data_IF_574190537987
#
_entry.id   IF_574190537987
#
_cell.length_a   1.000
_cell.length_b   1.000
_cell.length_c   1.000
_cell.angle_alpha   90.00
_cell.angle_beta   90.00
_cell.angle_gamma   90.00
#
_symmetry.space_group_name_H-M   'P 1'
#
loop_
_entity.id
_entity.type
_entity.pdbx_description
1 polymer ?
2 non-polymer ?
3 water ?
#
# COMPACT_ATOMS: atom_id res chain seq x y z
N UNK A 8 -15.60 -20.13 -31.76
CA UNK A 8 -15.39 -18.98 -32.70
C UNK A 8 -16.02 -19.20 -34.11
N UNK A 9 -16.83 -18.24 -34.55
CA UNK A 9 -17.48 -18.37 -35.84
C UNK A 9 -16.83 -17.49 -36.90
N UNK A 10 -17.51 -17.38 -38.04
CA UNK A 10 -17.08 -16.51 -39.12
C UNK A 10 -17.24 -15.15 -38.53
N UNK A 11 -18.48 -14.93 -38.11
CA UNK A 11 -18.91 -13.69 -37.48
C UNK A 11 -17.75 -12.97 -36.81
N UNK A 12 -17.35 -13.52 -35.69
CA UNK A 12 -16.30 -13.00 -34.86
C UNK A 12 -15.07 -12.56 -35.60
N UNK A 13 -14.44 -13.46 -36.31
CA UNK A 13 -13.24 -13.06 -37.03
C UNK A 13 -13.38 -11.75 -37.81
N UNK A 14 -14.47 -11.58 -38.57
CA UNK A 14 -14.57 -10.37 -39.38
C UNK A 14 -14.81 -9.18 -38.46
N UNK A 15 -15.53 -9.35 -37.36
CA UNK A 15 -15.80 -8.27 -36.39
C UNK A 15 -14.50 -7.63 -35.81
N UNK A 16 -13.50 -8.47 -35.69
CA UNK A 16 -12.24 -8.01 -35.17
C UNK A 16 -11.59 -7.06 -36.15
N UNK A 17 -11.88 -7.22 -37.45
CA UNK A 17 -11.26 -6.40 -38.51
C UNK A 17 -11.74 -4.98 -38.58
N UNK A 18 -13.00 -4.77 -38.19
CA UNK A 18 -13.64 -3.45 -38.31
C UNK A 18 -12.83 -2.30 -37.70
N UNK A 19 -12.89 -2.16 -36.38
CA UNK A 19 -12.15 -1.11 -35.70
C UNK A 19 -10.71 -0.97 -36.31
N UNK A 20 -10.25 -2.02 -37.01
CA UNK A 20 -8.92 -2.03 -37.62
C UNK A 20 -8.89 -1.02 -38.73
N UNK A 21 -9.98 -1.10 -39.49
CA UNK A 21 -10.26 -0.23 -40.61
C UNK A 21 -10.51 1.11 -39.90
N UNK A 22 -11.56 1.15 -39.06
CA UNK A 22 -11.97 2.35 -38.30
C UNK A 22 -12.01 2.22 -36.73
N UNK A 23 -11.10 2.99 -36.05
CA UNK A 23 -11.06 2.98 -34.56
C UNK A 23 -12.41 3.50 -33.99
N UNK A 24 -13.31 2.62 -33.55
CA UNK A 24 -14.57 3.12 -33.00
C UNK A 24 -14.39 3.28 -31.48
N UNK A 25 -14.11 4.53 -31.08
CA UNK A 25 -13.84 4.93 -29.68
C UNK A 25 -14.88 5.92 -29.24
N UNK A 26 -15.49 6.58 -30.23
CA UNK A 26 -16.55 7.57 -29.97
C UNK A 26 -17.52 7.01 -28.90
N UNK A 27 -18.05 5.81 -29.14
CA UNK A 27 -18.98 5.17 -28.18
C UNK A 27 -18.98 5.62 -26.70
N UNK A 28 -17.93 5.30 -25.94
CA UNK A 28 -17.90 5.67 -24.51
C UNK A 28 -16.62 6.34 -24.09
N UNK A 29 -16.50 6.59 -22.78
CA UNK A 29 -15.35 7.31 -22.29
C UNK A 29 -13.98 6.66 -22.50
N UNK A 30 -13.53 6.46 -23.75
CA UNK A 30 -12.21 5.89 -23.90
C UNK A 30 -11.19 6.92 -23.45
N UNK A 31 -9.93 6.53 -23.42
CA UNK A 31 -8.93 7.46 -22.96
C UNK A 31 -7.63 6.96 -23.48
N UNK A 32 -6.74 7.86 -23.86
CA UNK A 32 -5.44 7.38 -24.33
C UNK A 32 -4.70 6.88 -23.09
N UNK A 33 -3.47 6.47 -23.25
CA UNK A 33 -2.76 5.94 -22.13
C UNK A 33 -1.32 5.91 -22.53
N UNK A 34 -1.11 5.54 -23.79
CA UNK A 34 0.23 5.42 -24.31
C UNK A 34 0.24 5.38 -25.83
N UNK A 35 1.39 5.80 -26.39
CA UNK A 35 1.75 5.82 -27.81
C UNK A 35 3.24 5.42 -27.91
N UNK A 36 3.57 4.40 -28.70
CA UNK A 36 4.97 3.97 -28.87
C UNK A 36 5.14 3.23 -30.16
N UNK A 37 6.38 3.14 -30.65
CA UNK A 37 6.74 2.43 -31.88
C UNK A 37 5.68 2.57 -32.98
N UNK A 38 4.78 3.55 -32.76
CA UNK A 38 3.67 3.81 -33.65
C UNK A 38 2.43 3.10 -33.15
N UNK A 39 2.18 3.18 -31.85
CA UNK A 39 1.08 2.46 -31.24
C UNK A 39 0.49 3.11 -30.01
N UNK A 40 -0.83 3.22 -30.03
CA UNK A 40 -1.54 3.81 -28.90
C UNK A 40 -2.47 2.81 -28.16
N UNK A 41 -2.58 3.03 -26.86
CA UNK A 41 -3.40 2.18 -26.08
C UNK A 41 -4.47 2.97 -25.37
N UNK A 42 -5.71 2.65 -25.70
CA UNK A 42 -6.86 3.29 -25.10
C UNK A 42 -7.40 2.39 -24.05
N UNK A 43 -8.25 2.92 -23.17
CA UNK A 43 -8.83 2.08 -22.17
C UNK A 43 -10.17 2.61 -21.66
N UNK A 44 -11.12 1.71 -21.42
CA UNK A 44 -12.41 2.08 -20.93
C UNK A 44 -12.58 1.42 -19.60
N UNK A 45 -12.92 2.22 -18.59
CA UNK A 45 -13.12 1.71 -17.25
C UNK A 45 -14.57 1.45 -16.96
N UNK A 46 -14.90 0.22 -16.57
CA UNK A 46 -16.28 -0.12 -16.21
C UNK A 46 -16.42 0.42 -14.78
N UNK A 47 -17.12 1.53 -14.61
CA UNK A 47 -17.21 2.11 -13.28
C UNK A 47 -17.73 1.25 -12.15
N UNK A 48 -18.55 0.24 -12.48
CA UNK A 48 -19.09 -0.64 -11.44
C UNK A 48 -18.12 -1.66 -10.93
N UNK A 49 -17.40 -2.30 -11.83
CA UNK A 49 -16.43 -3.31 -11.43
C UNK A 49 -14.98 -2.85 -11.24
N UNK A 50 -14.62 -1.66 -11.75
CA UNK A 50 -13.26 -1.18 -11.62
C UNK A 50 -12.40 -1.86 -12.67
N UNK A 51 -13.02 -2.66 -13.53
CA UNK A 51 -12.27 -3.37 -14.55
C UNK A 51 -11.98 -2.49 -15.75
N UNK A 52 -10.92 -2.80 -16.50
CA UNK A 52 -10.55 -2.02 -17.68
C UNK A 52 -10.69 -2.80 -18.96
N UNK A 53 -10.84 -2.05 -20.02
CA UNK A 53 -11.07 -2.63 -21.32
C UNK A 53 -10.08 -1.95 -22.22
N UNK A 54 -9.10 -2.68 -22.72
CA UNK A 54 -8.12 -1.99 -23.52
C UNK A 54 -8.37 -2.11 -25.02
N UNK A 55 -7.84 -1.17 -25.79
CA UNK A 55 -7.97 -1.14 -27.23
C UNK A 55 -6.68 -0.58 -27.80
N UNK A 56 -6.20 -1.21 -28.85
CA UNK A 56 -4.92 -0.78 -29.35
C UNK A 56 -4.85 -0.67 -30.86
N UNK A 57 -4.19 0.38 -31.34
CA UNK A 57 -4.03 0.60 -32.77
C UNK A 57 -2.60 0.97 -32.97
N UNK A 58 -2.21 0.99 -34.21
CA UNK A 58 -0.86 1.37 -34.47
C UNK A 58 -0.26 0.75 -35.69
N UNK A 59 1.01 1.04 -35.83
CA UNK A 59 1.75 0.55 -36.94
C UNK A 59 3.12 0.25 -36.46
N UNK A 60 3.53 -0.95 -36.84
CA UNK A 60 4.83 -1.46 -36.52
C UNK A 60 5.56 -1.64 -37.84
N UNK A 61 6.27 -0.64 -38.36
CA UNK A 61 7.03 -0.90 -39.58
C UNK A 61 8.14 -1.85 -39.14
N UNK A 62 8.67 -2.57 -40.12
CA UNK A 62 9.72 -3.57 -39.88
C UNK A 62 9.12 -4.93 -39.41
N UNK A 63 7.81 -5.02 -39.42
CA UNK A 63 7.13 -6.24 -39.02
C UNK A 63 6.30 -6.81 -40.17
N UNK A 64 6.83 -7.83 -40.86
CA UNK A 64 6.07 -8.44 -41.97
C UNK A 64 4.77 -8.95 -41.37
N UNK A 65 3.64 -8.41 -41.86
CA UNK A 65 2.32 -8.80 -41.36
C UNK A 65 2.19 -10.30 -41.17
N UNK A 66 2.94 -11.00 -42.02
CA UNK A 66 2.99 -12.45 -42.06
C UNK A 66 3.84 -12.98 -40.88
N UNK A 67 4.95 -12.32 -40.54
CA UNK A 67 5.78 -12.77 -39.45
C UNK A 67 5.08 -12.52 -38.16
N UNK A 68 4.70 -11.26 -37.94
CA UNK A 68 4.08 -10.89 -36.70
C UNK A 68 3.10 -11.95 -36.26
N UNK A 69 2.24 -12.36 -37.19
CA UNK A 69 1.24 -13.38 -36.95
C UNK A 69 1.86 -14.72 -36.56
N UNK A 70 2.84 -15.18 -37.34
CA UNK A 70 3.46 -16.47 -37.05
C UNK A 70 4.03 -16.46 -35.66
N UNK A 71 4.68 -15.36 -35.38
CA UNK A 71 5.29 -15.18 -34.10
C UNK A 71 4.20 -15.05 -33.05
N UNK A 72 2.98 -14.72 -33.44
CA UNK A 72 1.97 -14.55 -32.42
C UNK A 72 1.39 -15.85 -31.98
N UNK A 73 1.74 -16.90 -32.71
CA UNK A 73 1.29 -18.26 -32.42
C UNK A 73 2.43 -19.16 -31.99
N UNK A 74 3.67 -18.77 -32.23
CA UNK A 74 4.78 -19.62 -31.87
C UNK A 74 5.23 -19.51 -30.43
N UNK A 75 4.66 -20.41 -29.63
CA UNK A 75 4.96 -20.52 -28.22
C UNK A 75 6.42 -20.87 -28.01
N UNK A 76 6.86 -22.00 -28.54
CA UNK A 76 8.24 -22.39 -28.35
C UNK A 76 9.23 -21.25 -28.45
N UNK A 77 9.01 -20.40 -29.45
CA UNK A 77 9.89 -19.31 -29.66
C UNK A 77 9.51 -18.20 -28.73
N UNK A 78 8.22 -17.89 -28.67
CA UNK A 78 7.74 -16.83 -27.78
C UNK A 78 8.26 -17.08 -26.38
N UNK A 79 8.10 -18.31 -25.91
CA UNK A 79 8.57 -18.69 -24.60
C UNK A 79 10.04 -18.33 -24.48
N UNK A 80 10.75 -18.57 -25.57
CA UNK A 80 12.17 -18.34 -25.60
C UNK A 80 12.60 -16.88 -25.50
N UNK A 81 11.85 -15.93 -26.08
CA UNK A 81 12.23 -14.50 -26.00
C UNK A 81 11.39 -13.56 -25.10
N UNK A 82 10.14 -13.92 -24.73
CA UNK A 82 9.33 -13.02 -23.91
C UNK A 82 9.58 -13.01 -22.42
N UNK A 83 10.51 -12.18 -21.96
CA UNK A 83 10.87 -12.00 -20.56
C UNK A 83 9.76 -12.10 -19.51
N UNK A 84 8.50 -11.97 -19.91
CA UNK A 84 7.44 -12.05 -18.93
C UNK A 84 6.67 -13.32 -18.88
N UNK A 85 7.09 -14.30 -19.68
CA UNK A 85 6.46 -15.62 -19.78
C UNK A 85 7.14 -16.70 -18.91
N UNK A 86 6.49 -17.02 -17.79
CA UNK A 86 6.99 -18.01 -16.85
C UNK A 86 6.80 -19.42 -17.40
N UNK A 87 5.58 -19.69 -17.84
CA UNK A 87 5.30 -20.99 -18.37
C UNK A 87 4.31 -20.85 -19.50
N UNK A 88 4.50 -21.65 -20.55
CA UNK A 88 3.62 -21.56 -21.71
C UNK A 88 3.56 -22.84 -22.52
N UNK A 89 2.37 -23.37 -22.75
CA UNK A 89 2.27 -24.57 -23.57
C UNK A 89 0.89 -24.82 -24.15
N UNK A 90 0.84 -25.51 -25.29
CA UNK A 90 -0.41 -25.79 -25.99
C UNK A 90 -0.76 -27.28 -26.08
N UNK A 91 -2.05 -27.59 -26.11
CA UNK A 91 -2.44 -28.99 -26.21
C UNK A 91 -3.73 -28.99 -26.99
N UNK A 92 -3.99 -30.11 -27.63
CA UNK A 92 -5.22 -30.29 -28.39
C UNK A 92 -6.14 -30.91 -27.37
N UNK A 93 -7.36 -30.38 -27.37
CA UNK A 93 -8.43 -30.80 -26.49
C UNK A 93 -9.66 -30.86 -27.41
N UNK A 94 -10.18 -32.07 -27.66
CA UNK A 94 -11.27 -32.20 -28.63
C UNK A 94 -10.63 -31.72 -29.96
N UNK A 95 -11.26 -30.79 -30.64
CA UNK A 95 -10.63 -30.41 -31.89
C UNK A 95 -9.92 -29.10 -31.84
N UNK A 96 -9.99 -28.44 -30.70
CA UNK A 96 -9.36 -27.14 -30.66
C UNK A 96 -8.07 -27.09 -29.85
N UNK A 97 -7.35 -26.00 -30.03
CA UNK A 97 -6.08 -25.73 -29.38
C UNK A 97 -6.24 -24.86 -28.15
N UNK A 98 -5.98 -25.46 -26.97
CA UNK A 98 -6.09 -24.75 -25.71
C UNK A 98 -4.71 -24.35 -25.22
N UNK A 99 -4.59 -23.09 -24.79
CA UNK A 99 -3.33 -22.56 -24.36
C UNK A 99 -3.27 -22.41 -22.88
N UNK A 100 -2.09 -22.63 -22.34
CA UNK A 100 -1.85 -22.46 -20.94
C UNK A 100 -0.69 -21.46 -20.93
N UNK A 101 -0.89 -20.37 -20.21
CA UNK A 101 0.11 -19.33 -20.15
C UNK A 101 0.19 -18.86 -18.74
N UNK A 102 1.40 -18.60 -18.25
CA UNK A 102 1.60 -18.08 -16.90
C UNK A 102 2.38 -16.80 -17.04
N UNK A 103 1.80 -15.71 -16.55
CA UNK A 103 2.40 -14.37 -16.66
C UNK A 103 3.11 -13.91 -15.40
N UNK A 104 4.26 -13.28 -15.61
CA UNK A 104 5.02 -12.82 -14.47
C UNK A 104 4.65 -11.50 -13.87
N UNK A 105 4.20 -11.54 -12.61
CA UNK A 105 3.91 -10.32 -11.89
C UNK A 105 4.98 -10.12 -10.86
N UNK A 106 5.29 -8.83 -10.64
CA UNK A 106 6.29 -8.37 -9.69
C UNK A 106 5.96 -8.96 -8.36
N UNK A 107 6.96 -9.46 -7.66
CA UNK A 107 6.67 -9.92 -6.34
C UNK A 107 6.56 -8.58 -5.60
N UNK A 108 5.63 -8.46 -4.62
CA UNK A 108 4.72 -9.40 -3.96
C UNK A 108 3.67 -10.19 -4.79
N UNK A 109 2.96 -9.50 -5.70
CA UNK A 109 1.89 -10.07 -6.55
C UNK A 109 2.07 -11.46 -7.12
N UNK A 110 0.97 -12.18 -7.08
CA UNK A 110 0.98 -13.52 -7.60
C UNK A 110 1.06 -13.43 -9.12
N UNK A 111 1.74 -14.36 -9.77
CA UNK A 111 1.76 -14.29 -11.20
C UNK A 111 0.29 -14.57 -11.51
N UNK A 112 -0.09 -14.54 -12.78
CA UNK A 112 -1.46 -14.85 -13.21
C UNK A 112 -1.36 -15.96 -14.25
N UNK A 113 -2.33 -16.86 -14.36
CA UNK A 113 -2.25 -17.83 -15.45
C UNK A 113 -3.57 -18.02 -16.17
N UNK A 114 -3.46 -18.17 -17.47
CA UNK A 114 -4.61 -18.31 -18.35
C UNK A 114 -4.67 -19.64 -19.04
N UNK A 115 -5.92 -20.09 -19.20
CA UNK A 115 -6.26 -21.30 -19.94
C UNK A 115 -7.27 -20.73 -20.93
N UNK A 116 -7.03 -20.95 -22.21
CA UNK A 116 -7.92 -20.39 -23.20
C UNK A 116 -7.81 -21.03 -24.54
N UNK A 117 -8.81 -20.77 -25.33
CA UNK A 117 -8.93 -21.25 -26.68
C UNK A 117 -8.45 -20.16 -27.58
N UNK A 118 -7.47 -20.44 -28.40
CA UNK A 118 -6.93 -19.43 -29.30
C UNK A 118 -7.12 -19.92 -30.70
N UNK A 119 -7.33 -18.97 -31.61
CA UNK A 119 -7.53 -19.34 -33.00
C UNK A 119 -7.31 -18.23 -33.99
N UNK A 120 -6.54 -18.54 -35.01
CA UNK A 120 -6.20 -17.58 -36.06
C UNK A 120 -6.64 -17.99 -37.44
N UNK A 121 -7.07 -17.00 -38.20
CA UNK A 121 -7.52 -17.20 -39.56
C UNK A 121 -6.99 -16.04 -40.42
N UNK A 122 -6.51 -16.33 -41.62
CA UNK A 122 -6.00 -15.28 -42.53
C UNK A 122 -7.06 -14.96 -43.60
N UNK A 123 -7.70 -13.80 -43.43
CA UNK A 123 -8.80 -13.34 -44.29
C UNK A 123 -8.40 -12.69 -45.63
N UNK A 124 -9.34 -12.83 -46.59
CA UNK A 124 -9.20 -12.36 -48.00
C UNK A 124 -9.99 -11.10 -48.38
N UNK A 125 -10.69 -10.54 -47.40
CA UNK A 125 -11.41 -9.33 -47.62
C UNK A 125 -10.60 -8.43 -48.60
N UNK A 126 -11.30 -8.04 -49.69
CA UNK A 126 -10.79 -7.17 -50.81
C UNK A 126 -9.42 -7.48 -51.41
N UNK A 127 -9.06 -8.77 -51.44
CA UNK A 127 -7.75 -9.14 -51.91
C UNK A 127 -6.74 -8.59 -50.91
N UNK A 128 -7.15 -8.49 -49.63
CA UNK A 128 -6.26 -8.05 -48.54
C UNK A 128 -6.15 -9.20 -47.53
N UNK A 129 -4.90 -9.54 -47.19
CA UNK A 129 -4.58 -10.60 -46.23
C UNK A 129 -4.55 -9.95 -44.85
N UNK A 130 -5.58 -10.26 -44.09
CA UNK A 130 -5.80 -9.73 -42.76
C UNK A 130 -5.70 -10.88 -41.75
N UNK A 131 -4.54 -10.99 -41.12
CA UNK A 131 -4.34 -12.04 -40.13
C UNK A 131 -5.06 -11.70 -38.84
N UNK A 132 -6.14 -12.43 -38.58
CA UNK A 132 -6.96 -12.22 -37.38
C UNK A 132 -6.80 -13.40 -36.38
N UNK A 133 -6.70 -13.09 -35.08
CA UNK A 133 -6.58 -14.12 -34.05
C UNK A 133 -7.51 -13.80 -32.90
N UNK A 134 -8.16 -14.83 -32.35
CA UNK A 134 -9.11 -14.66 -31.25
C UNK A 134 -8.75 -15.47 -30.02
N UNK A 135 -9.10 -14.98 -28.84
CA UNK A 135 -8.78 -15.69 -27.60
C UNK A 135 -9.93 -15.71 -26.63
N UNK A 136 -10.12 -16.83 -25.98
CA UNK A 136 -11.25 -16.95 -25.08
C UNK A 136 -10.90 -17.86 -23.94
N UNK A 137 -11.17 -17.43 -22.71
CA UNK A 137 -10.82 -18.30 -21.60
C UNK A 137 -11.75 -19.49 -21.67
N UNK A 138 -11.30 -20.63 -21.13
CA UNK A 138 -12.08 -21.86 -21.14
C UNK A 138 -11.60 -22.69 -19.98
N UNK A 139 -12.15 -23.87 -19.76
CA UNK A 139 -11.67 -24.66 -18.62
C UNK A 139 -11.45 -26.16 -18.83
N UNK A 140 -10.76 -26.82 -17.92
CA UNK A 140 -10.53 -28.24 -18.09
C UNK A 140 -10.28 -28.96 -16.80
N UNK A 141 -11.03 -30.04 -16.58
CA UNK A 141 -10.95 -30.87 -15.40
C UNK A 141 -9.55 -31.19 -14.93
N UNK A 142 -8.70 -31.56 -15.89
CA UNK A 142 -7.33 -31.94 -15.60
C UNK A 142 -6.42 -30.76 -15.43
N UNK A 143 -6.90 -29.56 -15.69
CA UNK A 143 -6.02 -28.41 -15.52
C UNK A 143 -6.62 -27.41 -14.55
N UNK A 144 -6.72 -27.82 -13.30
CA UNK A 144 -7.27 -26.98 -12.26
C UNK A 144 -6.40 -25.80 -11.91
N UNK A 145 -6.95 -24.92 -11.07
CA UNK A 145 -6.26 -23.72 -10.61
C UNK A 145 -5.00 -24.15 -9.90
N UNK A 146 -4.03 -23.25 -9.70
CA UNK A 146 -2.77 -23.60 -9.05
C UNK A 146 -2.56 -22.73 -7.83
N UNK A 147 -1.85 -23.25 -6.83
CA UNK A 147 -1.61 -22.44 -5.66
C UNK A 147 -0.45 -21.49 -5.88
N UNK A 148 -0.61 -20.26 -5.43
CA UNK A 148 0.42 -19.25 -5.60
C UNK A 148 0.18 -18.39 -6.84
N UNK A 149 -0.40 -19.05 -7.86
CA UNK A 149 -0.72 -18.49 -9.16
C UNK A 149 -2.25 -18.22 -9.24
N UNK A 150 -2.62 -17.00 -9.63
CA UNK A 150 -4.04 -16.60 -9.75
C UNK A 150 -4.59 -16.93 -11.15
N UNK A 151 -5.55 -17.86 -11.26
CA UNK A 151 -6.14 -18.29 -12.54
C UNK A 151 -7.16 -17.30 -13.10
N UNK A 152 -6.91 -16.66 -14.25
CA UNK A 152 -7.87 -15.69 -14.87
C UNK A 152 -8.96 -16.49 -15.59
N UNK A 153 -10.17 -16.41 -15.05
CA UNK A 153 -11.29 -17.15 -15.59
C UNK A 153 -12.09 -16.34 -16.60
N UNK A 154 -12.01 -15.01 -16.51
CA UNK A 154 -12.62 -14.13 -17.48
C UNK A 154 -11.50 -13.48 -18.28
N UNK A 155 -11.42 -13.78 -19.57
CA UNK A 155 -10.39 -13.22 -20.44
C UNK A 155 -10.74 -13.39 -21.90
N UNK A 156 -10.56 -12.33 -22.67
CA UNK A 156 -10.80 -12.41 -24.09
C UNK A 156 -10.05 -11.33 -24.81
N UNK A 157 -9.54 -11.72 -25.99
CA UNK A 157 -8.70 -10.86 -26.80
C UNK A 157 -8.83 -11.23 -28.28
N UNK A 158 -8.61 -10.25 -29.14
CA UNK A 158 -8.66 -10.38 -30.61
C UNK A 158 -7.60 -9.44 -31.09
N UNK A 159 -6.91 -9.83 -32.13
CA UNK A 159 -5.87 -9.02 -32.68
C UNK A 159 -5.97 -9.13 -34.15
N UNK A 160 -5.91 -7.98 -34.82
CA UNK A 160 -5.92 -7.96 -36.27
C UNK A 160 -4.72 -7.32 -36.90
N UNK A 161 -4.10 -8.09 -37.73
CA UNK A 161 -2.88 -7.66 -38.42
C UNK A 161 -3.05 -7.51 -39.91
N UNK A 162 -2.26 -6.62 -40.52
CA UNK A 162 -2.38 -6.33 -41.93
C UNK A 162 -1.20 -5.52 -42.41
N UNK A 163 -0.97 -5.52 -43.72
CA UNK A 163 0.15 -4.75 -44.24
C UNK A 163 -0.19 -3.30 -44.17
N UNK A 164 0.85 -2.50 -43.96
CA UNK A 164 0.72 -1.06 -43.91
C UNK A 164 1.09 -0.51 -45.32
N UNK A 165 1.35 -1.41 -46.27
CA UNK A 165 1.72 -1.03 -47.63
C UNK A 165 3.24 -0.98 -47.88
N UNK A 166 3.94 -0.50 -46.84
CA UNK A 166 5.39 -0.33 -46.81
C UNK A 166 6.05 -1.62 -46.35
N UNK A 167 6.84 -1.49 -45.28
CA UNK A 167 7.63 -2.58 -44.67
C UNK A 167 6.98 -3.24 -43.45
N UNK A 168 6.24 -2.47 -42.64
CA UNK A 168 5.62 -3.04 -41.46
C UNK A 168 4.15 -3.44 -41.53
N UNK A 169 3.44 -3.27 -40.42
CA UNK A 169 2.04 -3.64 -40.40
C UNK A 169 1.18 -2.72 -39.55
N UNK A 170 -0.06 -2.64 -39.98
CA UNK A 170 -1.08 -1.86 -39.33
C UNK A 170 -1.86 -2.88 -38.54
N UNK A 171 -2.18 -2.54 -37.28
CA UNK A 171 -2.89 -3.46 -36.41
C UNK A 171 -3.96 -2.88 -35.49
N UNK A 172 -4.83 -3.76 -35.04
CA UNK A 172 -5.86 -3.37 -34.11
C UNK A 172 -6.00 -4.52 -33.12
N UNK A 173 -6.20 -4.19 -31.85
CA UNK A 173 -6.33 -5.21 -30.81
C UNK A 173 -7.34 -4.83 -29.73
N UNK A 174 -8.09 -5.83 -29.27
CA UNK A 174 -9.06 -5.70 -28.17
C UNK A 174 -8.62 -6.62 -27.03
N UNK A 175 -8.79 -6.15 -25.80
CA UNK A 175 -8.42 -6.97 -24.68
C UNK A 175 -9.24 -6.64 -23.49
N UNK A 176 -9.48 -7.69 -22.73
CA UNK A 176 -10.18 -7.59 -21.49
C UNK A 176 -9.99 -8.89 -20.76
N UNK A 177 -9.76 -8.77 -19.47
CA UNK A 177 -9.69 -9.92 -18.63
C UNK A 177 -9.88 -9.37 -17.23
N UNK A 178 -10.29 -10.27 -16.35
CA UNK A 178 -10.50 -9.97 -14.94
C UNK A 178 -9.34 -10.70 -14.28
N UNK A 179 -8.33 -9.94 -13.82
CA UNK A 179 -7.08 -10.29 -13.13
C UNK A 179 -7.10 -10.92 -11.75
N UNK A 180 -8.27 -11.02 -11.14
CA UNK A 180 -8.33 -11.64 -9.85
C UNK A 180 -7.82 -10.79 -8.71
N UNK A 181 -7.44 -9.57 -9.00
CA UNK A 181 -6.97 -8.71 -7.94
C UNK A 181 -6.80 -7.30 -8.42
N UNK A 182 -6.63 -6.36 -7.48
CA UNK A 182 -6.44 -4.96 -7.85
C UNK A 182 -5.06 -4.73 -8.47
N UNK A 183 -5.06 -4.05 -9.63
CA UNK A 183 -3.84 -3.71 -10.37
C UNK A 183 -3.42 -2.32 -9.95
N UNK A 184 -2.34 -2.20 -9.14
CA UNK A 184 -1.86 -0.91 -8.66
C UNK A 184 -1.59 0.01 -9.82
N UNK A 185 -1.97 1.29 -9.65
CA UNK A 185 -1.81 2.30 -10.69
C UNK A 185 -0.37 2.58 -11.06
N UNK A 186 0.55 2.17 -10.19
CA UNK A 186 1.97 2.33 -10.43
C UNK A 186 2.36 1.27 -11.44
N UNK A 187 1.66 0.15 -11.40
CA UNK A 187 1.94 -0.94 -12.30
C UNK A 187 1.46 -0.52 -13.67
N UNK A 188 0.36 0.19 -13.70
CA UNK A 188 -0.13 0.64 -14.97
C UNK A 188 0.86 1.64 -15.48
N UNK A 189 1.28 2.55 -14.61
CA UNK A 189 2.26 3.54 -14.98
C UNK A 189 3.55 2.90 -15.53
N UNK A 190 4.01 1.82 -14.90
CA UNK A 190 5.21 1.16 -15.38
C UNK A 190 4.88 0.59 -16.74
N UNK A 191 3.84 -0.22 -16.77
CA UNK A 191 3.36 -0.82 -18.00
C UNK A 191 3.37 0.25 -19.06
N UNK A 192 2.62 1.29 -18.78
CA UNK A 192 2.48 2.42 -19.69
C UNK A 192 3.82 3.04 -20.10
N UNK A 193 4.49 3.64 -19.12
CA UNK A 193 5.75 4.33 -19.31
C UNK A 193 7.00 3.49 -19.66
N UNK A 194 7.11 2.26 -19.22
CA UNK A 194 8.32 1.53 -19.59
C UNK A 194 8.03 0.14 -20.11
N UNK A 195 7.29 -0.62 -19.33
CA UNK A 195 6.96 -1.97 -19.69
C UNK A 195 6.71 -2.21 -21.14
N UNK A 196 5.60 -1.71 -21.64
CA UNK A 196 5.23 -1.95 -23.03
C UNK A 196 6.25 -1.47 -24.05
N UNK A 197 6.65 -0.16 -23.98
CA UNK A 197 7.63 0.38 -24.92
C UNK A 197 8.66 -0.68 -25.17
N UNK A 198 9.35 -1.04 -24.12
CA UNK A 198 10.35 -2.04 -24.20
C UNK A 198 9.85 -3.33 -24.77
N UNK A 199 8.66 -3.76 -24.37
CA UNK A 199 8.17 -5.00 -24.90
C UNK A 199 8.11 -4.91 -26.39
N UNK A 200 7.44 -3.88 -26.89
CA UNK A 200 7.31 -3.70 -28.34
C UNK A 200 8.67 -3.73 -29.03
N UNK A 201 9.64 -3.22 -28.30
CA UNK A 201 11.00 -3.16 -28.75
C UNK A 201 11.55 -4.56 -28.83
N UNK A 202 11.67 -5.21 -27.70
CA UNK A 202 12.16 -6.58 -27.67
C UNK A 202 11.49 -7.43 -28.71
N UNK A 203 10.22 -7.14 -28.97
CA UNK A 203 9.49 -7.95 -29.92
C UNK A 203 9.90 -7.77 -31.36
N UNK A 204 10.10 -6.52 -31.72
CA UNK A 204 10.51 -6.12 -33.05
C UNK A 204 11.82 -6.86 -33.33
N UNK A 205 12.72 -6.71 -32.36
CA UNK A 205 14.01 -7.33 -32.40
C UNK A 205 13.75 -8.81 -32.70
N UNK A 206 12.74 -9.34 -32.02
CA UNK A 206 12.34 -10.74 -32.16
C UNK A 206 11.83 -11.11 -33.57
N UNK A 207 11.27 -10.14 -34.30
CA UNK A 207 10.82 -10.46 -35.66
C UNK A 207 12.03 -10.48 -36.60
N UNK A 208 12.87 -9.44 -36.50
CA UNK A 208 14.08 -9.33 -37.32
C UNK A 208 15.01 -10.55 -37.18
N UNK A 209 14.88 -11.27 -36.07
CA UNK A 209 15.75 -12.40 -35.82
C UNK A 209 15.08 -13.72 -36.00
N UNK A 210 13.91 -13.72 -36.62
CA UNK A 210 13.18 -14.97 -36.79
C UNK A 210 13.90 -15.99 -37.69
N UNK B 8 18.51 13.79 33.46
CA UNK B 8 17.29 14.66 33.72
C UNK B 8 17.47 15.97 34.54
N UNK B 9 17.46 17.11 33.85
CA UNK B 9 17.65 18.44 34.48
C UNK B 9 16.42 19.06 35.14
N UNK B 10 16.64 20.03 36.02
CA UNK B 10 15.55 20.71 36.70
C UNK B 10 14.80 21.58 35.69
N UNK B 11 15.59 22.21 34.82
CA UNK B 11 15.02 23.06 33.81
C UNK B 11 13.99 22.30 32.97
N UNK B 12 14.29 21.03 32.67
CA UNK B 12 13.39 20.22 31.85
C UNK B 12 12.02 20.06 32.48
N UNK B 13 11.98 19.79 33.79
CA UNK B 13 10.69 19.63 34.50
C UNK B 13 9.82 20.90 34.41
N UNK B 14 10.46 22.06 34.49
CA UNK B 14 9.72 23.32 34.44
C UNK B 14 9.18 23.50 33.01
N UNK B 15 10.02 23.20 32.01
CA UNK B 15 9.61 23.28 30.62
C UNK B 15 8.16 22.73 30.56
N UNK B 16 7.95 21.52 31.11
CA UNK B 16 6.61 20.89 31.09
C UNK B 16 5.66 21.53 32.08
N UNK B 17 6.12 21.80 33.30
CA UNK B 17 5.28 22.44 34.31
C UNK B 17 4.71 23.67 33.64
N UNK B 18 5.54 24.25 32.76
CA UNK B 18 5.24 25.47 32.02
C UNK B 18 4.05 25.42 31.08
N UNK B 19 4.17 24.70 29.98
CA UNK B 19 3.08 24.63 29.01
C UNK B 19 1.77 24.23 29.66
N UNK B 20 1.87 23.59 30.84
CA UNK B 20 0.68 23.17 31.57
C UNK B 20 -0.20 24.41 31.75
N UNK B 21 0.43 25.47 32.29
CA UNK B 21 -0.17 26.79 32.52
C UNK B 21 -0.66 27.37 31.17
N UNK B 22 0.28 27.49 30.23
CA UNK B 22 0.00 28.02 28.89
C UNK B 22 0.57 27.19 27.71
N UNK B 23 -0.30 26.86 26.74
CA UNK B 23 0.02 26.12 25.53
C UNK B 23 1.07 26.91 24.75
N UNK B 24 1.96 26.19 24.06
CA UNK B 24 3.02 26.82 23.26
C UNK B 24 2.91 26.29 21.82
N UNK B 25 2.13 27.00 20.97
CA UNK B 25 1.86 26.58 19.58
C UNK B 25 1.84 27.70 18.54
N UNK B 26 2.04 28.93 19.03
CA UNK B 26 1.99 30.12 18.17
C UNK B 26 3.13 30.20 17.15
N UNK B 27 4.31 29.82 17.62
CA UNK B 27 5.49 29.86 16.77
C UNK B 27 5.56 28.89 15.60
N UNK B 28 4.68 27.87 15.64
CA UNK B 28 4.65 26.84 14.60
C UNK B 28 3.28 26.53 13.97
N UNK B 29 3.37 25.68 12.93
CA UNK B 29 2.26 25.22 12.16
C UNK B 29 1.62 24.05 12.94
N UNK B 30 1.62 24.16 14.27
CA UNK B 30 1.03 23.14 15.12
C UNK B 30 -0.41 23.01 14.73
N UNK B 31 -0.84 21.88 14.18
CA UNK B 31 -2.23 21.71 13.80
C UNK B 31 -3.01 20.78 14.74
N UNK B 32 -4.28 21.12 14.99
CA UNK B 32 -5.10 20.29 15.84
C UNK B 32 -5.35 19.03 15.06
N UNK B 33 -5.88 18.00 15.69
CA UNK B 33 -6.07 16.75 15.00
C UNK B 33 -7.22 15.99 15.64
N UNK B 34 -7.41 16.21 16.93
CA UNK B 34 -8.45 15.50 17.64
C UNK B 34 -8.88 16.22 18.90
N UNK B 35 -10.10 15.87 19.33
CA UNK B 35 -10.71 16.35 20.57
C UNK B 35 -11.57 15.20 21.10
N UNK B 36 -11.55 15.03 22.43
CA UNK B 36 -12.31 14.01 23.17
C UNK B 36 -12.24 14.25 24.64
N UNK B 37 -13.28 13.84 25.35
CA UNK B 37 -13.35 14.00 26.80
C UNK B 37 -12.52 15.21 27.26
N UNK B 38 -12.64 16.30 26.52
CA UNK B 38 -11.93 17.50 26.87
C UNK B 38 -10.43 17.31 26.78
N UNK B 39 -9.99 16.83 25.62
CA UNK B 39 -8.60 16.57 25.26
C UNK B 39 -8.46 17.06 23.82
N UNK B 40 -7.30 17.66 23.54
CA UNK B 40 -6.98 18.22 22.22
C UNK B 40 -5.54 17.92 21.84
N UNK B 41 -5.38 16.99 20.91
CA UNK B 41 -4.07 16.60 20.45
C UNK B 41 -3.75 17.37 19.19
N UNK B 42 -2.60 18.05 19.25
CA UNK B 42 -2.07 18.89 18.18
C UNK B 42 -0.83 18.26 17.65
N UNK B 43 -0.42 18.62 16.46
CA UNK B 43 0.81 18.04 15.98
C UNK B 43 1.54 18.99 15.08
N UNK B 44 2.83 18.70 14.95
CA UNK B 44 3.69 19.49 14.09
C UNK B 44 4.50 18.56 13.19
N UNK B 45 4.35 18.81 11.88
CA UNK B 45 5.06 18.08 10.87
C UNK B 45 6.45 18.68 10.73
N UNK B 46 7.42 17.83 10.44
CA UNK B 46 8.74 18.30 10.25
C UNK B 46 9.09 18.03 8.81
N UNK B 47 8.41 18.71 7.90
CA UNK B 47 8.61 18.58 6.47
C UNK B 47 9.92 17.97 5.93
N UNK B 48 11.03 18.09 6.65
CA UNK B 48 12.26 17.51 6.15
C UNK B 48 12.35 16.00 6.33
N UNK B 49 11.74 15.48 7.40
CA UNK B 49 11.78 14.06 7.71
C UNK B 49 10.43 13.37 7.77
N UNK B 50 9.34 14.13 7.69
CA UNK B 50 8.02 13.55 7.74
C UNK B 50 7.65 13.24 9.15
N UNK B 51 8.60 13.28 10.08
CA UNK B 51 8.30 12.95 11.49
C UNK B 51 7.50 14.02 12.24
N UNK B 52 6.62 13.55 13.12
CA UNK B 52 5.78 14.45 13.88
C UNK B 52 6.06 14.56 15.38
N UNK B 53 5.65 15.69 15.93
CA UNK B 53 5.75 15.98 17.35
C UNK B 53 4.35 16.15 17.82
N UNK B 54 4.08 15.79 19.06
CA UNK B 54 2.72 15.96 19.50
C UNK B 54 2.62 16.69 20.78
N UNK B 55 1.45 17.27 21.05
CA UNK B 55 1.17 18.00 22.28
C UNK B 55 -0.26 17.77 22.64
N UNK B 56 -0.47 17.53 23.92
CA UNK B 56 -1.79 17.26 24.44
C UNK B 56 -2.18 18.23 25.55
N UNK B 57 -3.44 18.65 25.56
CA UNK B 57 -3.96 19.58 26.56
C UNK B 57 -5.39 19.25 26.87
N UNK B 58 -5.79 19.62 28.07
CA UNK B 58 -7.16 19.36 28.46
C UNK B 58 -7.32 18.94 29.88
N UNK B 59 -8.47 18.29 30.11
CA UNK B 59 -8.87 17.84 31.42
C UNK B 59 -9.56 16.46 31.42
N UNK B 60 -9.27 15.68 32.46
CA UNK B 60 -9.90 14.38 32.63
C UNK B 60 -10.45 14.43 34.04
N UNK B 61 -11.66 14.97 34.15
CA UNK B 61 -12.40 15.03 35.41
C UNK B 61 -12.75 13.57 35.63
N UNK B 62 -13.01 13.22 36.87
CA UNK B 62 -13.30 11.83 37.22
C UNK B 62 -11.98 11.02 37.42
N UNK B 63 -10.82 11.72 37.36
CA UNK B 63 -9.47 11.13 37.57
C UNK B 63 -8.61 12.15 38.32
N UNK B 64 -8.49 12.01 39.65
CA UNK B 64 -7.66 12.92 40.46
C UNK B 64 -6.19 12.86 40.04
N UNK B 65 -5.53 14.04 39.94
CA UNK B 65 -4.14 14.21 39.56
C UNK B 65 -3.23 13.17 40.14
N UNK B 66 -3.30 13.13 41.45
CA UNK B 66 -2.50 12.23 42.23
C UNK B 66 -2.82 10.74 41.82
N UNK B 67 -4.07 10.44 41.49
CA UNK B 67 -4.41 9.07 41.07
C UNK B 67 -3.93 8.81 39.64
N UNK B 68 -4.26 9.71 38.72
CA UNK B 68 -3.86 9.59 37.32
C UNK B 68 -2.35 9.37 37.25
N UNK B 69 -1.60 10.19 37.99
CA UNK B 69 -0.14 10.09 38.03
C UNK B 69 0.36 8.74 38.52
N UNK B 70 -0.35 8.14 39.47
CA UNK B 70 0.08 6.85 40.00
C UNK B 70 -0.13 5.73 39.01
N UNK B 71 -1.16 5.87 38.19
CA UNK B 71 -1.45 4.88 37.17
C UNK B 71 -0.44 5.00 36.05
N UNK B 72 -0.15 6.22 35.64
CA UNK B 72 0.80 6.42 34.60
C UNK B 72 2.11 5.69 34.92
N UNK B 73 2.44 5.61 36.21
CA UNK B 73 3.67 4.98 36.69
C UNK B 73 3.63 3.51 36.96
N UNK B 74 2.43 2.97 37.12
CA UNK B 74 2.26 1.57 37.48
C UNK B 74 2.29 0.52 36.40
N UNK B 75 3.48 0.09 36.03
CA UNK B 75 3.66 -0.89 34.98
C UNK B 75 2.85 -2.17 35.16
N UNK B 76 2.93 -2.77 36.34
CA UNK B 76 2.20 -4.01 36.57
C UNK B 76 0.76 -3.87 36.14
N UNK B 77 0.13 -2.80 36.62
CA UNK B 77 -1.25 -2.48 36.35
C UNK B 77 -1.42 -2.05 34.90
N UNK B 78 -0.49 -1.30 34.38
CA UNK B 78 -0.56 -0.87 33.00
C UNK B 78 -0.63 -2.07 32.11
N UNK B 79 0.24 -3.02 32.38
CA UNK B 79 0.28 -4.24 31.60
C UNK B 79 -1.09 -4.88 31.62
N UNK B 80 -1.69 -4.85 32.79
CA UNK B 80 -2.96 -5.50 33.03
C UNK B 80 -4.18 -4.92 32.36
N UNK B 81 -4.21 -3.61 32.13
CA UNK B 81 -5.37 -3.03 31.50
C UNK B 81 -5.11 -2.46 30.12
N UNK B 82 -3.87 -2.05 29.83
CA UNK B 82 -3.56 -1.48 28.51
C UNK B 82 -3.44 -2.62 27.50
N UNK B 83 -4.26 -2.57 26.46
CA UNK B 83 -4.23 -3.62 25.47
C UNK B 83 -3.26 -3.47 24.31
N UNK B 84 -2.44 -2.42 24.32
CA UNK B 84 -1.46 -2.22 23.29
C UNK B 84 -0.12 -2.56 23.83
N UNK B 85 -0.09 -2.92 25.11
CA UNK B 85 1.13 -3.33 25.78
C UNK B 85 1.35 -4.83 25.51
N UNK B 86 2.47 -5.16 24.86
CA UNK B 86 2.84 -6.52 24.50
C UNK B 86 3.73 -7.09 25.58
N UNK B 87 4.62 -6.25 26.10
CA UNK B 87 5.54 -6.61 27.17
C UNK B 87 6.03 -5.31 27.82
N UNK B 88 6.01 -5.30 29.14
CA UNK B 88 6.36 -4.14 29.93
C UNK B 88 6.95 -4.42 31.32
N UNK B 89 8.23 -4.09 31.53
CA UNK B 89 8.84 -4.26 32.85
C UNK B 89 9.86 -3.15 33.13
N UNK B 90 10.21 -2.98 34.41
CA UNK B 90 11.13 -1.94 34.88
C UNK B 90 12.36 -2.53 35.57
N UNK B 91 13.47 -1.80 35.59
CA UNK B 91 14.70 -2.25 36.25
C UNK B 91 15.58 -1.09 36.64
N UNK B 92 16.49 -1.32 37.59
CA UNK B 92 17.44 -0.29 38.03
C UNK B 92 18.69 -0.34 37.17
N UNK B 93 19.17 0.81 36.74
CA UNK B 93 20.39 0.81 35.97
C UNK B 93 21.20 2.04 36.46
N UNK B 94 22.17 1.77 37.34
CA UNK B 94 22.93 2.81 38.04
C UNK B 94 21.88 3.15 39.09
N UNK B 95 21.72 4.42 39.40
CA UNK B 95 20.70 4.74 40.36
C UNK B 95 19.35 4.68 39.66
N UNK B 96 19.33 5.13 38.40
CA UNK B 96 18.10 5.19 37.62
C UNK B 96 17.32 3.95 37.31
N UNK B 97 16.05 4.19 36.96
CA UNK B 97 15.14 3.13 36.59
C UNK B 97 15.01 3.19 35.09
N UNK B 98 15.17 2.04 34.45
CA UNK B 98 15.06 1.96 33.02
C UNK B 98 13.84 1.10 32.70
N UNK B 99 13.01 1.60 31.77
CA UNK B 99 11.82 0.91 31.39
C UNK B 99 11.95 0.27 30.02
N UNK B 100 11.27 -0.86 29.88
CA UNK B 100 11.23 -1.62 28.63
C UNK B 100 9.79 -1.77 28.23
N UNK B 101 9.41 -1.22 27.07
CA UNK B 101 8.02 -1.30 26.68
C UNK B 101 7.83 -1.77 25.25
N UNK B 102 7.12 -2.87 25.05
CA UNK B 102 6.89 -3.31 23.70
C UNK B 102 5.48 -2.96 23.28
N UNK B 103 5.33 -2.12 22.23
CA UNK B 103 3.99 -1.66 21.77
C UNK B 103 3.41 -2.43 20.61
N UNK B 104 2.15 -2.83 20.73
CA UNK B 104 1.57 -3.59 19.65
C UNK B 104 1.22 -2.78 18.41
N UNK B 105 1.61 -3.29 17.24
CA UNK B 105 1.30 -2.63 15.97
C UNK B 105 0.51 -3.53 15.05
N UNK B 106 -0.42 -2.94 14.26
CA UNK B 106 -1.29 -3.63 13.30
C UNK B 106 -0.46 -4.46 12.34
N UNK B 107 -0.68 -5.76 12.32
CA UNK B 107 0.08 -6.60 11.40
C UNK B 107 -0.35 -6.19 10.01
N UNK B 108 0.52 -6.16 9.00
CA UNK B 108 1.94 -6.44 8.86
C UNK B 108 2.93 -5.75 9.74
N UNK B 109 2.65 -4.52 10.14
CA UNK B 109 3.61 -3.80 10.93
C UNK B 109 4.12 -4.48 12.16
N UNK B 110 5.44 -4.47 12.29
CA UNK B 110 6.11 -5.06 13.44
C UNK B 110 5.87 -4.16 14.64
N UNK B 111 5.84 -4.73 15.84
CA UNK B 111 5.63 -3.93 17.02
C UNK B 111 6.74 -2.93 17.13
N UNK B 112 6.84 -2.28 18.27
CA UNK B 112 7.89 -1.31 18.48
C UNK B 112 8.32 -1.42 19.92
N UNK B 113 9.60 -1.48 20.18
CA UNK B 113 9.93 -1.51 21.58
C UNK B 113 10.76 -0.32 21.95
N UNK B 114 10.62 0.05 23.20
CA UNK B 114 11.32 1.18 23.72
C UNK B 114 12.09 0.79 24.92
N UNK B 115 13.24 1.44 25.06
CA UNK B 115 14.10 1.27 26.22
C UNK B 115 14.33 2.71 26.57
N UNK B 116 14.12 3.07 27.82
CA UNK B 116 14.29 4.48 28.16
C UNK B 116 14.28 4.80 29.65
N UNK B 117 14.69 6.01 29.96
CA UNK B 117 14.74 6.51 31.33
C UNK B 117 13.47 7.29 31.64
N UNK B 118 12.93 7.06 32.84
CA UNK B 118 11.70 7.70 33.28
C UNK B 118 11.92 8.22 34.70
N UNK B 119 11.47 9.45 34.97
CA UNK B 119 11.63 10.08 36.30
C UNK B 119 10.40 10.94 36.62
N UNK B 120 9.82 10.70 37.79
CA UNK B 120 8.63 11.43 38.22
C UNK B 120 8.82 12.39 39.36
N UNK B 121 8.70 13.67 39.11
CA UNK B 121 8.81 14.57 40.25
C UNK B 121 7.47 15.12 40.57
N UNK B 122 7.18 15.28 41.86
CA UNK B 122 5.91 15.85 42.28
C UNK B 122 6.11 17.30 42.69
N UNK B 123 5.94 18.20 41.75
CA UNK B 123 6.15 19.61 42.04
C UNK B 123 5.11 20.38 42.86
N UNK B 124 5.61 21.47 43.48
CA UNK B 124 4.80 22.39 44.29
C UNK B 124 4.76 23.81 43.69
N UNK B 125 4.87 23.96 42.36
CA UNK B 125 4.83 25.30 41.73
C UNK B 125 3.67 26.14 42.25
N UNK B 126 3.99 27.27 42.93
CA UNK B 126 2.99 28.22 43.45
C UNK B 126 1.97 27.63 44.45
N UNK B 127 2.48 26.81 45.35
CA UNK B 127 1.61 26.19 46.32
C UNK B 127 0.65 25.33 45.53
N UNK B 128 0.85 25.38 44.21
CA UNK B 128 0.08 24.60 43.22
C UNK B 128 0.86 23.27 43.11
N UNK B 129 0.15 22.14 43.23
CA UNK B 129 0.79 20.83 43.16
C UNK B 129 0.68 20.24 41.74
N UNK B 130 1.83 20.12 41.08
CA UNK B 130 1.91 19.60 39.72
C UNK B 130 2.71 18.31 39.73
N UNK B 131 2.11 17.24 39.21
CA UNK B 131 2.79 15.97 39.11
C UNK B 131 3.47 15.92 37.75
N UNK B 132 4.78 15.73 37.75
CA UNK B 132 5.50 15.74 36.49
C UNK B 132 6.33 14.52 36.21
N UNK B 133 6.34 14.15 34.96
CA UNK B 133 7.08 12.96 34.58
C UNK B 133 7.85 13.21 33.32
N UNK B 134 8.99 12.57 33.19
CA UNK B 134 9.77 12.71 31.98
C UNK B 134 10.37 11.35 31.62
N UNK B 135 10.59 11.15 30.32
CA UNK B 135 11.17 9.91 29.85
C UNK B 135 11.99 10.19 28.63
N UNK B 136 12.99 9.36 28.43
CA UNK B 136 13.78 9.53 27.26
C UNK B 136 14.61 8.29 27.04
N UNK B 137 14.95 8.07 25.78
CA UNK B 137 15.74 6.93 25.31
C UNK B 137 17.14 6.81 25.90
N UNK B 138 17.52 5.57 26.18
CA UNK B 138 18.82 5.22 26.72
C UNK B 138 19.03 3.82 26.24
N UNK B 139 20.28 3.41 26.10
CA UNK B 139 20.57 2.06 25.69
C UNK B 139 21.22 1.32 26.81
N UNK B 140 21.35 0.01 26.64
CA UNK B 140 21.98 -0.86 27.59
C UNK B 140 22.43 -2.03 26.80
N UNK B 141 23.68 -2.39 26.92
CA UNK B 141 24.17 -3.53 26.16
C UNK B 141 23.32 -4.80 26.31
N UNK B 142 22.89 -5.09 27.53
CA UNK B 142 22.10 -6.30 27.83
C UNK B 142 20.78 -6.29 27.08
N UNK B 143 20.25 -5.10 26.87
CA UNK B 143 19.01 -5.01 26.17
C UNK B 143 19.27 -4.45 24.79
N UNK B 144 19.72 -5.37 23.92
CA UNK B 144 20.00 -5.04 22.55
C UNK B 144 18.71 -5.19 21.78
N UNK B 145 18.77 -4.98 20.47
CA UNK B 145 17.59 -5.08 19.62
C UNK B 145 17.00 -6.47 19.41
N UNK B 146 15.68 -6.50 19.23
CA UNK B 146 14.95 -7.75 19.00
C UNK B 146 14.65 -7.88 17.52
N UNK B 147 14.70 -9.10 17.00
CA UNK B 147 14.41 -9.31 15.59
C UNK B 147 12.93 -9.38 15.47
N UNK B 148 12.39 -8.69 14.47
CA UNK B 148 10.95 -8.69 14.34
C UNK B 148 10.34 -7.51 15.04
N UNK B 149 11.03 -6.97 16.04
CA UNK B 149 10.54 -5.81 16.75
C UNK B 149 11.48 -4.65 16.37
N UNK B 150 10.92 -3.43 16.29
CA UNK B 150 11.67 -2.23 15.93
C UNK B 150 12.04 -1.43 17.15
N UNK B 151 13.33 -1.39 17.43
CA UNK B 151 13.84 -0.66 18.56
C UNK B 151 13.70 0.84 18.32
N UNK B 152 12.92 1.54 19.13
CA UNK B 152 12.78 2.98 18.96
C UNK B 152 13.94 3.63 19.74
N UNK B 153 14.88 4.14 18.97
CA UNK B 153 16.08 4.69 19.54
C UNK B 153 15.98 6.17 19.85
N UNK B 154 15.03 6.83 19.23
CA UNK B 154 14.86 8.22 19.53
C UNK B 154 13.47 8.39 20.15
N UNK B 155 13.42 8.77 21.43
CA UNK B 155 12.17 9.01 22.11
C UNK B 155 12.34 9.96 23.31
N UNK B 156 11.41 10.90 23.43
CA UNK B 156 11.38 11.86 24.54
C UNK B 156 9.94 12.30 24.70
N UNK B 157 9.52 12.28 25.95
CA UNK B 157 8.15 12.61 26.37
C UNK B 157 8.18 13.32 27.73
N UNK B 158 7.05 13.89 28.11
CA UNK B 158 6.88 14.57 29.36
C UNK B 158 5.41 14.73 29.53
N UNK B 159 4.95 14.65 30.77
CA UNK B 159 3.54 14.79 31.12
C UNK B 159 3.46 15.72 32.31
N UNK B 160 2.34 16.44 32.47
CA UNK B 160 2.18 17.31 33.63
C UNK B 160 0.71 17.31 34.01
N UNK B 161 0.46 16.94 35.27
CA UNK B 161 -0.86 16.82 35.89
C UNK B 161 -1.10 17.87 37.03
N UNK B 162 -2.31 18.44 37.05
CA UNK B 162 -2.76 19.43 38.04
C UNK B 162 -4.21 19.02 38.28
N UNK B 163 -4.91 19.66 39.23
CA UNK B 163 -6.35 19.36 39.46
C UNK B 163 -7.20 20.24 38.55
N UNK B 164 -8.33 19.71 38.05
CA UNK B 164 -9.19 20.51 37.17
C UNK B 164 -10.04 21.49 38.02
N UNK B 165 -9.75 21.47 39.32
CA UNK B 165 -10.45 22.32 40.25
C UNK B 165 -11.63 21.56 40.81
N UNK B 166 -12.05 20.51 40.13
CA UNK B 166 -13.17 19.75 40.65
C UNK B 166 -12.64 18.40 41.15
N UNK B 167 -12.96 17.30 40.45
CA UNK B 167 -12.53 15.94 40.87
C UNK B 167 -11.56 15.26 39.85
N UNK B 168 -11.14 16.05 38.86
CA UNK B 168 -10.27 15.53 37.83
C UNK B 168 -8.95 16.30 37.74
N UNK B 169 -8.26 16.13 36.62
CA UNK B 169 -6.97 16.78 36.44
C UNK B 169 -6.81 17.56 35.13
N UNK B 170 -5.92 18.56 35.17
CA UNK B 170 -5.59 19.36 34.02
C UNK B 170 -4.25 18.76 33.63
N UNK B 171 -4.06 18.49 32.34
CA UNK B 171 -2.84 17.84 31.85
C UNK B 171 -2.17 18.41 30.62
N UNK B 172 -0.88 18.13 30.50
CA UNK B 172 -0.13 18.53 29.34
C UNK B 172 0.89 17.44 29.09
N UNK B 173 1.11 17.14 27.81
CA UNK B 173 2.03 16.10 27.39
C UNK B 173 2.72 16.48 26.09
N UNK B 174 4.02 16.25 26.06
CA UNK B 174 4.78 16.51 24.87
C UNK B 174 5.36 15.17 24.40
N UNK B 175 5.04 14.76 23.17
CA UNK B 175 5.55 13.49 22.65
C UNK B 175 6.36 13.56 21.37
N UNK B 176 7.50 12.86 21.38
CA UNK B 176 8.33 12.70 20.18
C UNK B 176 9.16 11.42 20.19
N UNK B 177 9.10 10.76 19.05
CA UNK B 177 9.85 9.54 18.82
C UNK B 177 9.95 9.31 17.30
N UNK B 178 10.98 8.57 16.91
CA UNK B 178 11.19 8.22 15.53
C UNK B 178 10.82 6.77 15.40
N UNK B 179 9.59 6.52 14.97
CA UNK B 179 8.92 5.23 14.75
C UNK B 179 9.76 4.19 14.05
N UNK B 180 10.69 4.66 13.22
CA UNK B 180 11.57 3.80 12.47
C UNK B 180 10.91 3.21 11.25
N UNK B 181 9.96 3.90 10.65
CA UNK B 181 9.33 3.36 9.47
C UNK B 181 8.15 4.27 9.33
N UNK B 182 7.57 4.34 8.14
CA UNK B 182 6.41 5.19 7.91
C UNK B 182 5.15 4.78 8.70
N UNK B 183 4.34 5.76 9.08
CA UNK B 183 3.07 5.50 9.72
C UNK B 183 2.02 6.01 8.71
N UNK B 184 1.19 5.10 8.17
CA UNK B 184 0.13 5.36 7.20
C UNK B 184 -0.95 6.34 7.68
N UNK B 185 -1.35 7.24 6.82
CA UNK B 185 -2.36 8.20 7.19
C UNK B 185 -3.54 7.51 7.84
N UNK B 186 -3.86 6.33 7.33
CA UNK B 186 -5.01 5.60 7.80
C UNK B 186 -4.88 5.19 9.24
N UNK B 187 -3.65 5.03 9.68
CA UNK B 187 -3.47 4.61 11.04
C UNK B 187 -3.66 5.83 11.94
N UNK B 188 -3.30 7.03 11.43
CA UNK B 188 -3.49 8.23 12.24
C UNK B 188 -4.97 8.42 12.29
N UNK B 189 -5.59 8.28 11.14
CA UNK B 189 -7.00 8.40 11.11
C UNK B 189 -7.64 7.39 12.09
N UNK B 190 -7.21 6.13 12.08
CA UNK B 190 -7.79 5.13 12.97
C UNK B 190 -7.64 5.52 14.41
N UNK B 191 -6.51 6.13 14.72
CA UNK B 191 -6.18 6.49 16.07
C UNK B 191 -6.89 7.69 16.58
N UNK B 192 -6.86 8.74 15.79
CA UNK B 192 -7.53 9.98 16.16
C UNK B 192 -9.03 9.73 16.25
N UNK B 193 -9.48 8.79 15.43
CA UNK B 193 -10.89 8.46 15.35
C UNK B 193 -11.38 7.38 16.31
N UNK B 194 -10.64 6.29 16.41
CA UNK B 194 -11.09 5.24 17.28
C UNK B 194 -10.14 5.01 18.40
N UNK B 195 -8.91 4.73 18.01
CA UNK B 195 -7.84 4.44 18.94
C UNK B 195 -7.71 5.26 20.19
N UNK B 196 -7.33 6.53 20.06
CA UNK B 196 -7.17 7.33 21.29
C UNK B 196 -8.43 7.37 22.11
N UNK B 197 -9.56 7.72 21.45
CA UNK B 197 -10.88 7.79 22.12
C UNK B 197 -11.09 6.61 23.08
N UNK B 198 -11.12 5.39 22.56
CA UNK B 198 -11.35 4.22 23.37
C UNK B 198 -10.31 4.03 24.40
N UNK B 199 -9.14 4.55 24.12
CA UNK B 199 -8.06 4.42 25.06
C UNK B 199 -8.36 5.23 26.30
N UNK B 200 -8.52 6.53 26.10
CA UNK B 200 -8.81 7.39 27.22
C UNK B 200 -9.98 6.80 27.99
N UNK B 201 -10.89 6.16 27.27
CA UNK B 201 -12.05 5.51 27.89
C UNK B 201 -11.53 4.40 28.82
N UNK B 202 -11.03 3.35 28.19
CA UNK B 202 -10.48 2.22 28.90
C UNK B 202 -9.65 2.65 30.11
N UNK B 203 -9.02 3.80 30.02
CA UNK B 203 -8.18 4.26 31.11
C UNK B 203 -8.89 4.86 32.30
N UNK B 204 -9.69 5.89 32.07
CA UNK B 204 -10.40 6.50 33.17
C UNK B 204 -11.06 5.33 33.92
N UNK B 205 -11.66 4.42 33.16
CA UNK B 205 -12.29 3.22 33.74
C UNK B 205 -11.28 2.49 34.65
N UNK B 206 -10.03 2.44 34.22
CA UNK B 206 -8.98 1.77 34.98
C UNK B 206 -8.76 2.45 36.32
N UNK B 207 -8.83 3.79 36.31
CA UNK B 207 -8.66 4.63 37.50
C UNK B 207 -9.79 4.26 38.47
N UNK B 208 -11.02 4.25 37.94
CA UNK B 208 -12.17 3.88 38.75
C UNK B 208 -11.80 2.50 39.35
N UNK B 209 -11.66 1.48 38.50
CA UNK B 209 -11.30 0.14 38.96
C UNK B 209 -10.07 0.04 39.86
N UNK B 210 -9.14 0.98 39.67
CA UNK B 210 -7.88 1.01 40.42
C UNK B 210 -8.13 0.89 41.88
X LIG C 1 0.61 -9.05 -24.52
X LIG C 1 1.68 -8.86 -23.37
X LIG C 1 2.93 -8.17 -23.88
X LIG C 1 -1.12 -12.49 -24.24
X LIG C 1 -1.68 -13.80 -23.65
X LIG C 1 -0.84 -13.33 -21.39
X LIG C 1 -2.53 -15.03 -21.78
X LIG C 1 -3.14 -12.78 -21.93
X LIG C 1 3.85 -6.59 -22.01
X LIG C 1 4.61 -6.46 -20.65
X LIG C 1 3.67 -6.64 -19.43
X LIG C 1 4.05 -7.80 -18.50
X LIG C 1 3.00 -8.14 -17.42
X LIG C 1 3.20 -7.24 -16.21
X LIG C 1 1.95 -6.96 -15.44
X LIG C 1 0.96 -5.95 -16.14
X LIG C 1 -0.59 -6.24 -15.87
X LIG C 1 -1.60 -5.38 -16.17
X LIG C 1 -1.36 -4.01 -16.83
X LIG C 1 -1.15 -4.19 -18.34
X LIG C 1 -1.29 -3.21 -19.27
X LIG C 1 -1.67 -1.78 -18.90
X LIG C 1 -1.79 -0.87 -20.09
X LIG C 1 -0.46 -0.25 -20.43
X LIG C 1 -0.57 0.86 -21.45
X LIG C 1 0.57 0.92 -22.47
X LIG C 1 -0.07 -8.81 -21.36
X LIG C 1 -0.65 -8.01 -20.20
X LIG C 1 -2.13 -7.59 -20.44
X LIG C 1 -2.25 -6.18 -21.03
X LIG C 1 -2.89 -6.14 -22.43
X LIG C 1 -3.42 -4.72 -22.80
X LIG C 1 -2.39 -3.77 -23.41
X LIG C 1 -1.66 -4.35 -24.61
X LIG C 1 -0.15 -4.23 -24.42
X LIG C 1 0.81 -4.70 -25.24
X LIG C 1 0.52 -5.38 -26.58
X LIG C 1 0.43 -4.31 -27.65
X LIG C 1 0.93 -4.43 -28.90
X LIG C 1 1.63 -5.69 -29.40
X LIG C 1 0.73 -6.91 -29.40
X LIG C 1 0.71 -7.51 -30.79
X LIG C 1 0.57 -6.49 -31.88
X LIG C 1 -0.05 -7.07 -33.15
X LIG C 1 -2.03 -13.72 -22.20
X LIG C 1 1.00 -8.18 -22.24
X LIG C 1 3.70 -7.98 -22.65
X LIG C 1 3.33 -5.59 -22.54
X LIG C 1 -0.45 -9.97 -21.57
X LIG C 1 -1.19 -10.41 -26.73
X LIG C 1 1.15 -11.34 -26.79
X LIG C 1 0.20 -10.46 -24.54
X LIG C 1 -0.68 -12.59 -25.61
X LIG C 1 -0.12 -11.18 -25.92
X LIG D 1 0.27 6.74 25.28
X LIG D 1 -0.37 5.70 24.27
X LIG D 1 -1.88 5.54 24.44
X LIG D 1 3.89 5.47 26.36
X LIG D 1 5.24 4.77 26.44
X LIG D 1 4.84 3.29 24.60
X LIG D 1 7.06 3.67 25.44
X LIG D 1 6.03 5.34 24.22
X LIG D 1 -3.18 4.99 22.30
X LIG D 1 -3.41 4.02 21.13
X LIG D 1 -2.23 3.93 20.16
X LIG D 1 -1.56 2.54 20.24
X LIG D 1 -0.43 2.29 19.22
X LIG D 1 -0.98 1.76 17.90
X LIG D 1 -0.42 2.43 16.65
X LIG D 1 -0.43 4.01 16.67
X LIG D 1 0.97 4.68 16.33
X LIG D 1 1.18 5.99 16.02
X LIG D 1 0.08 7.02 16.02
X LIG D 1 -0.06 7.60 17.46
X LIG D 1 -0.61 8.79 17.80
X LIG D 1 -1.20 9.80 16.80
X LIG D 1 -2.06 10.82 17.51
X LIG D 1 -3.51 10.41 17.51
X LIG D 1 -4.42 11.62 17.37
X LIG D 1 -5.37 11.87 18.57
X LIG D 1 1.27 5.63 22.22
X LIG D 1 1.45 5.88 20.74
X LIG D 1 2.20 7.22 20.49
X LIG D 1 1.21 8.36 20.54
X LIG D 1 1.58 9.44 21.54
X LIG D 1 1.00 10.81 21.09
X LIG D 1 -0.51 10.96 21.22
X LIG D 1 -0.97 10.87 22.66
X LIG D 1 -2.19 9.94 22.74
X LIG D 1 -2.89 9.61 23.86
X LIG D 1 -2.63 10.21 25.21
X LIG D 1 -3.41 11.51 25.18
X LIG D 1 -3.73 12.13 26.29
X LIG D 1 -3.33 11.56 27.61
X LIG D 1 -3.47 12.54 28.75
X LIG D 1 -3.33 11.80 30.07
X LIG D 1 -2.19 10.80 30.03
X LIG D 1 -1.61 10.53 31.41
X LIG D 1 5.78 4.28 25.16
X LIG D 1 -0.03 5.96 22.86
X LIG D 1 -2.23 4.63 23.36
X LIG D 1 -3.73 6.11 22.33
X LIG D 1 2.18 5.09 22.87
X LIG D 1 2.41 8.04 27.49
X LIG D 1 1.05 6.13 28.43
X LIG D 1 1.56 6.15 25.86
X LIG D 1 3.39 5.80 27.65
X LIG D 1 2.06 6.55 27.34
#
# INVERSE_FOLDING_TARGET
XELAAGSFSEEQFWEACAELQQPALAGADWQLLVETSGISIYRLLDKKTGLYEYKVFGVLEDCSPTLLADIYMDSDYRKQWDQYVKELYEQECNGETVVYWEVKYPFPMSNRDYVYLRQRRDLDMEGRKIHVILARSTSMPQLGERSGVIRVKQYKQSLAIESDGKKGSKVFMYYFDNPGGQIPSWLINWAAKNGVPNFLKDMARACQNYLKKT
XELAAGSFSEEQFWEACAELQQPALAGADWQLLVETSGISIYRLLDKKTGLYEYKVFGVLEDCSPTLLADIYMDSDYRKQWDQYVKELYEQECNGETVVYWEVKYPFPMSNRDYVYLRQRRDLDMEGRKIHVILARSTSMPQLGERSGVIRVKQYKQSLAIESDGKKGSKVFMYYFDNPGGQIPSWLINWAAKNGVPNFLKDMARACQNYLKKT
DLP C1 C2 C3 C4 C5 C6 C7 C8 C11 C12 C13 C14 C15 C16 C17 C18 C19 C20 C21 C22 C23 C24 C25 C26 C27 C28 C31 C32 C33 C34 C35 C36 C37 C38 C39 C40 C41 C42 C43 C44 C45 C46 C47 C48 N O2 O3 O11 O31 O1P O2P O3P O4P P
DLP C1 C2 C3 C4 C5 C6 C7 C8 C11 C12 C13 C14 C15 C16 C17 C18 C19 C20 C21 C22 C23 C24 C25 C26 C27 C28 C31 C32 C33 C34 C35 C36 C37 C38 C39 C40 C41 C42 C43 C44 C45 C46 C47 C48 N O2 O3 O11 O31 O1P O2P O3P O4P P
#
